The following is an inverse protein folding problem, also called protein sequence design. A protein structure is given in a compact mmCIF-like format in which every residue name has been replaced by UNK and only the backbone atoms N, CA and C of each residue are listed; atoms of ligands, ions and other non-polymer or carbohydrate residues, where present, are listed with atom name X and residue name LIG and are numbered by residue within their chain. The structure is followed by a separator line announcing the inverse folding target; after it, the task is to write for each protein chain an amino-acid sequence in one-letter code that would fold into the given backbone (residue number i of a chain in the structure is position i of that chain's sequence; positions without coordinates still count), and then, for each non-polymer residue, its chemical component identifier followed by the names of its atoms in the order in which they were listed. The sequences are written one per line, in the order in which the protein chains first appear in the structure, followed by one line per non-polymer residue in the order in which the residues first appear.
data_IF_168027157336
#
_entry.id   IF_168027157336
#
_cell.length_a   1.000
_cell.length_b   1.000
_cell.length_c   1.000
_cell.angle_alpha   90.00
_cell.angle_beta   90.00
_cell.angle_gamma   90.00
#
_symmetry.space_group_name_H-M   'P 1'
#
loop_
_entity.id
_entity.type
_entity.pdbx_description
1 polymer ?
#
# COMPACT_ATOMS: atom_id res chain seq x y z
N UNK A 1 -47.33 25.83 -69.25
CA UNK A 1 -46.73 25.45 -68.25
C UNK A 1 -46.59 26.09 -66.40
N UNK A 2 -46.72 24.79 -65.84
CA UNK A 2 -46.97 24.42 -64.27
C UNK A 2 -45.62 24.04 -63.14
N UNK A 3 -45.43 24.81 -62.99
CA UNK A 3 -43.87 24.52 -62.03
C UNK A 3 -44.51 24.05 -60.63
N UNK A 4 -43.90 22.43 -60.52
CA UNK A 4 -44.19 21.87 -59.52
C UNK A 4 -42.99 22.15 -58.61
N UNK A 5 -43.30 22.94 -57.38
CA UNK A 5 -42.17 23.24 -56.22
C UNK A 5 -42.26 21.93 -55.43
N UNK A 6 -41.22 20.99 -55.43
CA UNK A 6 -40.81 20.21 -54.13
C UNK A 6 -40.63 20.54 -52.98
N UNK A 7 -41.46 20.75 -51.77
CA UNK A 7 -40.77 19.80 -50.75
C UNK A 7 -40.09 19.24 -50.48
N UNK A 8 -38.58 19.64 -49.88
CA UNK A 8 -37.75 18.31 -49.20
C UNK A 8 -38.41 18.93 -47.90
N UNK A 9 -38.82 17.26 -47.25
CA UNK A 9 -38.92 17.06 -45.62
C UNK A 9 -37.56 16.47 -45.04
N UNK A 10 -36.51 17.61 -44.20
CA UNK A 10 -35.63 16.97 -43.93
C UNK A 10 -36.09 16.13 -42.37
N UNK A 11 -36.34 14.73 -42.93
CA UNK A 11 -36.55 13.51 -41.72
C UNK A 11 -35.16 14.03 -40.59
N UNK A 12 -35.34 14.43 -39.51
CA UNK A 12 -34.06 14.56 -38.29
C UNK A 12 -34.26 12.66 -37.93
N UNK A 13 -33.11 11.74 -38.85
CA UNK A 13 -33.00 10.71 -38.55
C UNK A 13 -32.72 10.05 -37.12
N UNK A 14 -32.89 9.92 -36.18
CA UNK A 14 -32.35 10.03 -34.65
C UNK A 14 -31.25 9.45 -34.87
N UNK A 15 -29.78 10.27 -34.13
CA UNK A 15 -28.23 10.10 -34.22
C UNK A 15 -28.48 8.72 -33.09
N UNK A 16 -27.54 7.77 -33.98
CA UNK A 16 -27.56 6.34 -33.27
C UNK A 16 -26.26 6.65 -31.95
N UNK A 17 -26.96 6.19 -30.95
CA UNK A 17 -26.53 6.03 -29.61
C UNK A 17 -24.72 5.59 -29.68
N UNK A 18 -23.97 7.37 -29.58
CA UNK A 18 -22.79 6.91 -29.16
C UNK A 18 -22.42 5.43 -28.77
N UNK A 19 -21.57 4.44 -30.05
CA UNK A 19 -20.62 3.51 -29.44
C UNK A 19 -20.10 3.89 -28.31
N UNK A 20 -20.56 3.13 -26.92
CA UNK A 20 -19.89 3.47 -25.31
C UNK A 20 -18.37 2.96 -25.31
N UNK A 21 -17.92 3.28 -26.23
CA UNK A 21 -16.16 3.09 -26.51
C UNK A 21 -16.31 2.31 -24.76
N UNK A 22 -14.88 1.01 -24.56
CA UNK A 22 -14.53 0.56 -23.32
C UNK A 22 -13.75 1.98 -22.76
N UNK A 23 -14.27 2.33 -21.04
CA UNK A 23 -13.48 3.15 -20.55
C UNK A 23 -12.31 2.46 -19.92
N UNK A 24 -10.98 3.19 -20.16
CA UNK A 24 -9.78 2.41 -19.49
C UNK A 24 -9.02 3.10 -18.25
N UNK A 25 -9.24 2.69 -17.17
CA UNK A 25 -8.92 3.23 -16.05
C UNK A 25 -7.67 2.52 -15.46
N UNK A 26 -6.56 3.76 -15.25
CA UNK A 26 -5.38 3.86 -15.41
C UNK A 26 -5.05 3.81 -13.53
N UNK A 27 -4.44 2.83 -13.18
CA UNK A 27 -4.27 2.50 -12.03
C UNK A 27 -2.60 2.38 -11.54
N UNK A 28 -2.15 3.23 -11.00
CA UNK A 28 -0.60 2.92 -9.85
C UNK A 28 -0.65 2.22 -8.75
N UNK A 29 -0.29 1.48 -8.50
CA UNK A 29 -0.43 0.81 -7.12
C UNK A 29 1.16 0.58 -6.47
N UNK A 30 1.43 0.51 -4.84
CA UNK A 30 2.47 0.09 -4.50
C UNK A 30 2.46 -1.45 -4.71
N UNK A 31 3.60 -2.37 -4.59
CA UNK A 31 3.92 -3.54 -4.84
C UNK A 31 2.46 -4.94 -4.46
N UNK A 32 2.53 -4.57 -3.28
CA UNK A 32 1.59 -5.56 -2.09
C UNK A 32 0.00 -5.34 -2.94
N UNK A 33 -0.33 -4.22 -2.96
CA UNK A 33 -1.69 -4.89 -3.86
C UNK A 33 -2.02 -4.87 -4.70
N UNK A 34 -1.23 -5.36 -5.61
CA UNK A 34 -1.81 -6.24 -7.06
C UNK A 34 -2.88 -7.10 -7.19
N UNK A 35 -2.54 -8.32 -6.21
CA UNK A 35 -3.23 -9.71 -6.32
C UNK A 35 -4.28 -9.08 -5.63
N UNK A 36 -5.20 -8.32 -4.70
CA UNK A 36 -6.47 -7.74 -3.68
C UNK A 36 -7.10 -6.86 -5.56
N UNK A 37 -6.43 -6.35 -6.01
CA UNK A 37 -6.96 -5.58 -7.06
C UNK A 37 -6.98 -6.14 -8.26
N UNK A 38 -6.22 -6.96 -8.88
CA UNK A 38 -6.61 -7.50 -10.28
C UNK A 38 -7.21 -8.74 -9.91
N UNK A 39 -7.28 -9.51 -8.36
CA UNK A 39 -8.17 -10.81 -8.59
C UNK A 39 -9.36 -10.23 -7.97
N UNK A 40 -9.67 -9.41 -7.03
CA UNK A 40 -11.01 -8.99 -6.81
C UNK A 40 -11.68 -7.62 -7.11
N UNK A 41 -10.71 -6.61 -6.42
CA UNK A 41 -11.40 -5.50 -6.76
C UNK A 41 -11.36 -5.04 -8.14
N UNK A 42 -10.89 -4.72 -9.05
CA UNK A 42 -10.89 -4.33 -10.44
C UNK A 42 -12.76 -5.16 -10.56
N UNK A 43 -12.61 -6.60 -10.91
CA UNK A 43 -13.07 -7.43 -11.02
C UNK A 43 -14.83 -7.20 -10.84
N UNK A 44 -14.77 -7.13 -9.65
CA UNK A 44 -16.08 -6.72 -8.75
C UNK A 44 -16.36 -5.30 -9.00
N UNK A 45 -15.64 -4.21 -9.38
CA UNK A 45 -16.50 -2.78 -10.15
C UNK A 45 -16.70 -3.03 -11.17
N UNK A 46 -16.26 -3.79 -11.89
CA UNK A 46 -16.42 -4.10 -13.82
C UNK A 46 -17.90 -4.41 -13.42
N UNK A 47 -17.83 -5.48 -12.87
CA UNK A 47 -19.42 -6.47 -12.28
C UNK A 47 -20.34 -5.37 -12.13
N UNK A 48 -20.00 -4.79 -11.15
CA UNK A 48 -20.63 -3.37 -10.78
C UNK A 48 -21.34 -2.36 -11.54
N UNK A 49 -20.59 -1.94 -12.01
CA UNK A 49 -20.43 -1.17 -13.39
C UNK A 49 -21.13 -1.10 -14.79
N UNK A 50 -20.73 -2.48 -15.07
CA UNK A 50 -21.78 -2.63 -16.03
C UNK A 50 -23.20 -3.08 -15.76
N UNK A 51 -23.63 -3.69 -14.44
CA UNK A 51 -24.81 -3.83 -14.14
C UNK A 51 -25.56 -2.63 -14.06
N UNK A 52 -24.79 -1.24 -13.44
CA UNK A 52 -25.58 -0.38 -13.03
C UNK A 52 -25.53 0.61 -14.30
N UNK A 53 -24.82 0.41 -15.00
CA UNK A 53 -24.37 1.63 -16.61
C UNK A 53 -24.53 0.60 -17.46
N UNK A 54 -24.74 -0.13 -17.81
CA UNK A 54 -24.16 -0.74 -19.36
C UNK A 54 -23.42 -1.03 -19.87
N UNK A 55 -22.24 -0.26 -19.19
CA UNK A 55 -20.67 0.37 -19.94
C UNK A 55 -19.98 -0.52 -19.33
N UNK A 56 -19.16 -0.98 -20.94
CA UNK A 56 -17.62 -1.80 -19.80
C UNK A 56 -16.68 -0.81 -19.27
N UNK A 57 -16.24 -0.92 -18.53
CA UNK A 57 -14.73 -0.36 -18.12
C UNK A 57 -13.72 -1.83 -18.23
N UNK A 58 -12.51 -0.91 -18.49
CA UNK A 58 -10.83 -1.99 -18.23
C UNK A 58 -10.05 -1.12 -17.29
N UNK A 59 -9.04 -2.24 -16.76
CA UNK A 59 -8.22 -1.62 -15.85
C UNK A 59 -6.44 -1.75 -16.39
N UNK A 60 -5.98 -0.77 -16.43
CA UNK A 60 -4.50 -0.80 -17.18
C UNK A 60 -3.47 -0.62 -15.64
N UNK A 61 -2.82 -1.56 -14.99
CA UNK A 61 -2.31 -1.34 -13.66
C UNK A 61 -0.58 -0.92 -13.68
N UNK A 62 -0.37 -0.85 -13.20
CA UNK A 62 1.43 -0.39 -12.78
C UNK A 62 1.67 -0.99 -11.48
N UNK A 63 2.44 -1.53 -10.45
CA UNK A 63 2.52 -1.77 -9.36
C UNK A 63 4.58 -1.91 -9.12
N UNK A 64 5.01 -0.92 -7.93
CA UNK A 64 6.33 -1.37 -7.72
C UNK A 64 6.11 -0.27 -6.26
N UNK A 65 7.94 -0.27 -5.90
CA UNK A 65 7.73 0.76 -4.64
C UNK A 65 6.77 1.97 -4.99
N UNK A 66 6.16 2.41 -3.58
CA UNK A 66 5.57 3.46 -3.53
C UNK A 66 6.46 4.79 -4.16
N UNK A 67 7.85 4.58 -3.73
CA UNK A 67 8.16 5.91 -3.73
C UNK A 67 8.58 5.71 -5.58
N UNK A 68 8.99 4.82 -6.15
CA UNK A 68 9.15 4.60 -7.83
C UNK A 68 7.32 5.34 -8.14
N UNK A 69 6.60 4.47 -7.84
CA UNK A 69 5.43 4.98 -8.52
C UNK A 69 4.98 6.57 -8.01
N UNK A 70 5.17 7.35 -7.28
CA UNK A 70 4.86 8.05 -6.82
C UNK A 70 6.05 9.26 -7.98
N UNK A 71 7.38 9.02 -8.07
CA UNK A 71 8.23 9.73 -9.17
C UNK A 71 7.52 9.34 -10.60
N UNK A 72 7.14 8.15 -11.02
CA UNK A 72 6.64 8.10 -12.08
C UNK A 72 5.60 8.87 -12.64
N UNK A 73 4.66 9.41 -11.30
CA UNK A 73 3.40 10.01 -11.95
C UNK A 73 4.28 11.37 -11.48
N UNK A 74 4.92 11.75 -10.88
CA UNK A 74 5.24 13.28 -11.21
C UNK A 74 6.10 13.47 -12.10
N UNK A 75 6.51 12.30 -12.87
CA UNK A 75 7.31 12.60 -14.28
C UNK A 75 6.54 12.31 -15.20
N UNK A 76 5.07 12.46 -15.49
CA UNK A 76 3.89 12.69 -16.35
C UNK A 76 3.48 11.22 -16.46
N UNK A 77 3.84 9.85 -15.60
CA UNK A 77 3.09 8.34 -16.13
C UNK A 77 1.31 8.98 -15.61
N UNK A 78 0.75 8.25 -16.79
CA UNK A 78 -0.78 8.70 -17.23
C UNK A 78 -1.79 8.26 -16.31
N UNK A 79 -1.43 7.98 -14.76
CA UNK A 79 -2.04 7.39 -13.84
C UNK A 79 -3.34 8.24 -13.52
N UNK A 80 -4.67 7.35 -13.39
CA UNK A 80 -5.85 8.15 -13.29
C UNK A 80 -6.25 8.06 -11.63
N UNK A 81 -5.84 7.21 -10.71
CA UNK A 81 -5.98 6.75 -9.35
C UNK A 81 -4.41 6.11 -9.02
N UNK A 82 -4.25 6.39 -8.00
CA UNK A 82 -3.01 6.12 -7.23
C UNK A 82 -3.09 5.62 -5.93
N UNK A 83 -2.58 4.06 -5.51
CA UNK A 83 -2.23 3.72 -4.24
C UNK A 83 -1.12 3.66 -3.40
N UNK A 84 -0.95 3.91 -2.68
CA UNK A 84 0.16 4.57 -2.15
C UNK A 84 0.47 3.83 -0.54
N UNK A 85 1.88 3.43 -0.60
CA UNK A 85 1.98 3.12 0.88
C UNK A 85 2.41 3.99 2.18
N UNK A 86 2.45 5.20 1.67
CA UNK A 86 2.45 6.03 2.55
C UNK A 86 1.82 7.42 2.60
N UNK A 87 1.65 8.26 3.00
CA UNK A 87 0.67 9.27 2.61
C UNK A 87 1.68 10.25 2.37
N UNK A 88 3.26 10.74 2.97
CA UNK A 88 4.03 11.45 2.08
C UNK A 88 4.42 11.56 1.02
N UNK A 89 3.85 10.65 0.09
CA UNK A 89 3.64 10.02 -1.01
C UNK A 89 2.40 10.81 -1.89
N UNK A 90 1.23 10.68 -1.43
CA UNK A 90 -0.09 11.28 -1.58
C UNK A 90 0.41 13.11 -1.38
N UNK A 91 0.80 13.80 -0.53
CA UNK A 91 0.92 14.92 0.01
C UNK A 91 1.91 15.30 -1.20
N UNK A 92 3.08 14.87 -1.40
CA UNK A 92 4.28 14.70 -2.72
C UNK A 92 2.97 15.19 -4.61
N UNK A 93 2.36 14.23 -4.54
CA UNK A 93 1.36 14.58 -5.52
C UNK A 93 0.98 15.33 -5.80
N UNK A 94 0.27 16.00 -4.16
CA UNK A 94 -0.81 17.38 -3.86
C UNK A 94 0.27 18.62 -4.10
N UNK A 95 1.47 18.71 -3.27
CA UNK A 95 2.36 19.51 -3.50
C UNK A 95 2.87 19.57 -5.64
N UNK A 96 2.93 18.40 -5.84
CA UNK A 96 3.47 18.56 -7.23
C UNK A 96 2.22 19.14 -8.42
N UNK A 97 1.14 19.11 -7.71
CA UNK A 97 -0.29 19.74 -8.44
C UNK A 97 -1.20 18.65 -9.18
N UNK A 98 -0.50 17.48 -9.25
CA UNK A 98 -1.25 15.78 -9.42
C UNK A 98 -2.58 15.57 -8.98
N UNK A 99 -2.43 16.09 -7.66
CA UNK A 99 -3.74 16.01 -6.56
C UNK A 99 -4.38 17.19 -6.17
N UNK A 100 -4.95 17.75 -6.56
CA UNK A 100 -6.17 18.57 -6.27
C UNK A 100 -7.17 18.51 -5.45
N UNK A 101 -8.18 17.49 -5.37
CA UNK A 101 -9.03 17.25 -4.74
C UNK A 101 -8.72 16.59 -3.48
N UNK A 102 -9.43 16.93 -1.97
CA UNK A 102 -9.43 16.15 -0.71
C UNK A 102 -9.36 14.82 -0.95
N UNK A 103 -8.45 14.05 -0.72
CA UNK A 103 -8.71 12.82 -0.33
C UNK A 103 -8.93 12.22 0.89
N UNK A 104 -8.63 13.33 1.81
CA UNK A 104 -8.60 13.18 3.43
C UNK A 104 -10.85 13.29 2.96
N UNK A 105 -11.24 13.68 2.19
CA UNK A 105 -13.02 13.67 2.53
C UNK A 105 -13.42 11.97 2.44
N UNK A 106 -12.66 11.05 1.75
CA UNK A 106 -12.59 9.90 1.76
C UNK A 106 -12.90 9.39 2.59
N UNK A 107 -13.83 8.41 3.18
CA UNK A 107 -13.63 7.34 4.48
C UNK A 107 -12.42 7.18 5.34
N UNK A 108 -12.08 7.11 6.19
CA UNK A 108 -11.44 6.30 7.16
C UNK A 108 -9.51 7.37 7.23
N UNK A 109 -10.38 8.71 6.59
CA UNK A 109 -9.07 10.03 6.02
C UNK A 109 -8.34 9.47 4.90
N UNK A 110 -9.36 9.05 3.76
CA UNK A 110 -8.58 8.50 2.85
C UNK A 110 -7.89 6.81 2.82
N UNK A 111 -7.76 6.18 3.98
CA UNK A 111 -6.55 5.08 3.93
C UNK A 111 -7.96 4.01 3.22
N UNK A 112 -7.79 3.26 2.49
CA UNK A 112 -8.24 1.99 1.94
C UNK A 112 -8.12 0.71 2.40
N UNK A 113 -6.68 0.58 3.04
CA UNK A 113 -6.67 -0.74 4.00
C UNK A 113 -5.14 -0.76 4.84
N UNK A 114 -5.16 -1.90 5.69
CA UNK A 114 -4.06 -1.44 7.22
C UNK A 114 -3.22 -3.05 6.65
N UNK A 115 -2.10 -3.33 7.10
CA UNK A 115 -1.62 -4.04 7.45
C UNK A 115 -0.15 -4.20 8.50
N UNK A 116 -0.46 -4.87 9.63
CA UNK A 116 1.26 -4.68 10.32
C UNK A 116 2.09 -5.16 9.81
N UNK A 117 3.42 -4.80 10.24
CA UNK A 117 4.72 -5.52 9.87
C UNK A 117 4.87 -6.74 10.60
N UNK A 118 5.43 -7.82 9.80
CA UNK A 118 5.80 -8.50 10.58
C UNK A 118 7.46 -9.58 10.11
N UNK A 119 7.82 -10.66 10.81
CA UNK A 119 9.43 -10.87 10.49
C UNK A 119 9.03 -12.10 9.71
N UNK A 120 9.30 -12.90 8.77
CA UNK A 120 9.50 -14.16 8.18
C UNK A 120 10.88 -14.35 8.23
N UNK A 121 10.32 -15.78 8.83
CA UNK A 121 11.98 -16.58 8.42
C UNK A 121 11.94 -18.01 8.02
N UNK A 122 12.86 -18.71 8.33
CA UNK A 122 13.20 -19.81 7.23
C UNK A 122 12.14 -21.00 8.52
N UNK A 123 11.78 -22.00 7.50
CA UNK A 123 10.86 -22.97 8.58
C UNK A 123 11.47 -23.42 9.76
N UNK A 124 11.04 -23.93 10.81
CA UNK A 124 11.64 -23.95 11.86
C UNK A 124 12.51 -23.14 12.43
N UNK A 125 12.40 -21.97 12.05
CA UNK A 125 13.29 -20.73 13.16
C UNK A 125 14.52 -21.05 13.69
N UNK A 126 15.65 -21.57 12.92
CA UNK A 126 17.08 -22.01 12.71
C UNK A 126 17.88 -21.04 13.30
N UNK A 127 17.34 -19.64 13.39
CA UNK A 127 18.18 -18.41 14.11
C UNK A 127 17.39 -18.03 15.54
N UNK A 128 16.56 -18.49 15.61
CA UNK A 128 15.58 -18.89 17.10
C UNK A 128 14.97 -17.25 17.14
N UNK A 129 14.87 -16.16 16.28
CA UNK A 129 14.38 -15.01 16.09
C UNK A 129 12.68 -14.80 16.35
N UNK A 130 12.87 -13.99 17.55
CA UNK A 130 11.33 -14.34 18.32
C UNK A 130 10.82 -12.33 18.29
N UNK A 131 11.48 -11.35 18.38
CA UNK A 131 11.15 -10.14 17.74
C UNK A 131 12.29 -9.27 16.87
N UNK A 132 11.91 -8.15 16.61
CA UNK A 132 12.83 -7.37 15.92
C UNK A 132 14.26 -7.36 16.29
N UNK A 133 14.49 -6.77 18.05
CA UNK A 133 15.60 -7.03 18.30
C UNK A 133 16.87 -8.21 18.35
N UNK A 134 16.23 -9.04 17.86
CA UNK A 134 16.76 -10.31 17.59
C UNK A 134 17.36 -10.43 16.07
N UNK A 135 16.67 -9.62 15.35
CA UNK A 135 17.33 -9.24 13.91
C UNK A 135 19.04 -8.88 13.98
N UNK A 136 19.19 -8.05 14.98
CA UNK A 136 20.72 -7.20 15.24
C UNK A 136 21.44 -8.42 15.97
N UNK A 137 21.21 -9.28 15.98
CA UNK A 137 22.36 -10.51 16.35
C UNK A 137 23.67 -10.79 15.38
N UNK A 138 24.49 -10.92 15.94
CA UNK A 138 25.78 -11.27 14.77
C UNK A 138 25.46 -13.19 13.97
N UNK A 139 25.56 -12.81 12.57
CA UNK A 139 25.33 -13.83 12.02
C UNK A 139 23.97 -14.30 11.30
N UNK A 140 22.76 -13.30 11.60
CA UNK A 140 21.51 -13.10 11.06
C UNK A 140 22.03 -12.61 9.49
N UNK A 141 21.24 -13.11 8.66
CA UNK A 141 21.54 -12.18 7.17
C UNK A 141 19.68 -11.64 7.03
N UNK A 142 20.30 -10.36 6.76
CA UNK A 142 18.62 -9.83 6.69
C UNK A 142 18.26 -9.01 5.37
N UNK A 143 16.95 -9.65 5.11
CA UNK A 143 16.34 -8.95 3.21
C UNK A 143 15.67 -7.76 3.97
N UNK A 144 15.85 -6.69 3.46
CA UNK A 144 15.02 -5.38 3.77
C UNK A 144 14.76 -4.54 2.23
N UNK A 145 14.02 -3.91 1.95
CA UNK A 145 13.31 -3.35 0.81
C UNK A 145 14.05 -1.97 1.07
N UNK A 146 14.65 -1.86 0.19
CA UNK A 146 14.86 -0.32 0.03
C UNK A 146 14.40 0.82 0.64
N UNK A 147 14.74 1.21 1.54
CA UNK A 147 14.13 2.94 2.02
C UNK A 147 14.12 4.18 0.91
N UNK A 148 14.73 4.16 -0.46
CA UNK A 148 14.95 5.14 -1.07
C UNK A 148 13.86 4.71 -2.04
N UNK A 149 13.51 3.86 -2.41
CA UNK A 149 11.85 3.30 -3.24
C UNK A 149 11.12 2.68 -2.71
N UNK A 150 10.83 1.75 -1.63
CA UNK A 150 10.13 1.35 -0.86
C UNK A 150 9.06 2.14 0.10
N UNK A 151 8.06 2.36 -0.24
CA UNK A 151 7.32 2.96 1.38
C UNK A 151 7.36 1.92 2.61
N UNK A 152 7.07 0.71 2.29
CA UNK A 152 7.31 -0.08 3.17
C UNK A 152 8.37 -0.47 3.91
N UNK A 153 9.71 0.09 3.10
CA UNK A 153 10.74 0.17 4.06
C UNK A 153 10.75 1.34 4.67
N UNK A 154 10.47 2.54 4.56
CA UNK A 154 10.03 3.23 5.78
C UNK A 154 8.86 3.18 6.84
N UNK A 155 8.03 2.71 6.49
CA UNK A 155 7.15 1.47 7.92
C UNK A 155 8.11 0.94 8.23
N UNK A 156 8.70 0.19 7.64
CA UNK A 156 9.65 -1.33 8.60
C UNK A 156 11.06 -0.79 9.70
N UNK A 157 11.32 0.64 9.24
CA UNK A 157 12.37 1.26 9.93
C UNK A 157 11.33 2.14 11.10
N UNK A 158 10.26 2.70 10.78
CA UNK A 158 9.67 3.29 12.08
C UNK A 158 8.97 1.78 12.94
N UNK A 159 8.54 0.90 12.18
CA UNK A 159 7.93 -0.45 13.38
C UNK A 159 9.18 -0.87 14.07
N UNK A 160 10.56 -0.87 13.86
CA UNK A 160 11.67 -1.78 14.33
C UNK A 160 12.03 -0.24 15.84
N UNK A 161 12.03 0.97 15.27
CA UNK A 161 12.17 1.96 16.01
C UNK A 161 11.46 2.51 17.23
N UNK A 162 10.17 2.22 16.32
CA UNK A 162 9.23 2.82 17.49
C UNK A 162 8.74 1.32 18.33
N UNK A 163 9.18 -0.10 17.89
CA UNK A 163 9.14 -1.08 18.92
C UNK A 163 9.48 -0.90 20.20
N UNK A 164 10.72 -0.44 19.95
CA UNK A 164 11.51 -0.49 21.15
C UNK A 164 11.38 0.98 21.66
N UNK A 165 10.90 1.76 21.42
CA UNK A 165 10.29 2.81 22.31
C UNK A 165 8.89 2.58 22.89
N UNK A 166 7.86 1.55 22.15
CA UNK A 166 6.76 1.46 23.07
C UNK A 166 7.09 0.21 23.88
N UNK A 167 8.21 -0.24 24.02
CA UNK A 167 8.71 -1.39 24.94
C UNK A 167 8.66 -1.08 25.97
N UNK A 168 9.86 -0.24 25.82
CA UNK A 168 10.66 0.83 27.25
C UNK A 168 9.40 1.64 27.46
N UNK A 169 8.66 2.41 26.95
CA UNK A 169 7.48 2.95 27.17
C UNK A 169 6.70 2.31 28.54
N UNK A 170 6.56 0.98 28.06
CA UNK A 170 5.90 -0.03 28.50
C UNK A 170 6.13 -0.45 30.02
N UNK A 171 7.47 -0.74 30.02
CA UNK A 171 8.69 -1.57 31.11
C UNK A 171 9.13 -0.06 31.91
N UNK A 172 8.64 1.24 31.87
CA UNK A 172 9.51 1.77 33.06
C UNK A 172 8.94 3.36 32.59
N UNK A 173 8.18 3.58 31.75
CA UNK A 173 7.10 5.16 31.43
C UNK A 173 8.06 5.78 30.63
N UNK A 174 9.38 5.76 30.10
CA UNK A 174 10.03 6.69 29.53
C UNK A 174 10.19 5.72 27.78
N UNK A 175 10.72 6.85 27.04
CA UNK A 175 10.77 5.79 25.77
C UNK A 175 12.62 6.28 25.92
N UNK A 176 13.26 4.87 25.70
CA UNK A 176 14.47 4.59 25.59
C UNK A 176 15.01 4.70 23.85
N UNK A 177 15.13 6.01 23.87
CA UNK A 177 15.55 6.36 22.16
C UNK A 177 17.26 6.18 21.95
N UNK A 178 18.10 6.03 22.80
CA UNK A 178 19.30 5.59 22.63
C UNK A 178 18.85 3.74 22.50
N UNK A 179 18.28 3.21 23.30
CA UNK A 179 18.35 1.50 23.26
C UNK A 179 17.39 1.58 21.47
N UNK A 180 16.44 2.10 21.21
CA UNK A 180 16.04 2.19 19.67
C UNK A 180 16.77 2.80 18.79
N UNK A 181 17.79 3.69 18.84
CA UNK A 181 19.01 3.92 17.86
C UNK A 181 19.60 2.46 17.93
N UNK A 182 20.29 1.55 18.85
CA UNK A 182 21.42 1.01 18.91
C UNK A 182 20.78 -0.25 18.60
N UNK A 183 19.54 -0.88 18.39
CA UNK A 183 18.77 -1.73 17.99
C UNK A 183 18.53 -1.48 16.51
N UNK A 184 18.05 -0.40 16.05
CA UNK A 184 18.12 -0.15 14.27
C UNK A 184 19.51 -0.44 14.30
N UNK A 185 20.28 0.08 14.31
CA UNK A 185 21.89 -0.03 14.03
C UNK A 185 22.36 -1.25 13.76
N UNK A 186 21.89 -1.81 14.95
CA UNK A 186 22.63 -3.75 14.60
C UNK A 186 21.57 -4.35 13.96
N UNK A 187 20.34 -3.74 13.50
CA UNK A 187 19.83 -4.99 12.37
C UNK A 187 20.27 -4.29 10.77
N UNK A 188 20.12 -2.97 11.32
CA UNK A 188 20.61 -2.65 9.42
C UNK A 188 21.99 -3.04 8.91
N UNK A 189 22.93 -3.27 10.09
CA UNK A 189 24.34 -3.89 10.06
C UNK A 189 24.09 -5.36 9.41
N UNK A 190 22.89 -6.03 9.49
CA UNK A 190 22.84 -7.69 9.08
C UNK A 190 22.16 -7.21 7.81
N UNK A 191 21.86 -6.07 7.01
CA UNK A 191 20.59 -6.24 5.63
C UNK A 191 21.60 -6.35 4.64
N UNK A 192 21.72 -7.59 4.04
CA UNK A 192 22.75 -8.32 2.78
C UNK A 192 22.00 -7.60 1.58
N UNK A 193 20.71 -7.57 1.81
CA UNK A 193 20.30 -7.21 0.08
C UNK A 193 18.95 -6.46 0.41
N UNK A 194 18.92 -4.99 -0.70
CA UNK A 194 18.01 -3.86 -0.39
C UNK A 194 17.07 -4.24 -1.74
N UNK A 195 16.27 -4.59 -2.24
CA UNK A 195 15.53 -4.68 -3.27
C UNK A 195 14.52 -4.11 -3.48
N UNK A 196 14.41 -3.30 -4.56
CA UNK A 196 13.49 -2.10 -4.99
C UNK A 196 11.58 -1.97 -4.35
N UNK A 197 11.34 -2.82 -3.66
CA UNK A 197 9.87 -2.69 -3.32
C UNK A 197 9.79 -4.28 -2.33
N UNK A 198 8.66 -4.35 -1.76
CA UNK A 198 8.09 -5.15 -0.37
C UNK A 198 7.94 -6.55 -1.31
N UNK A 199 7.12 -6.71 -2.48
CA UNK A 199 7.61 -7.60 -3.44
C UNK A 199 9.02 -8.10 -4.10
N UNK A 200 9.05 -7.19 -4.05
CA UNK A 200 10.50 -8.39 -5.13
C UNK A 200 11.73 -8.59 -3.12
N UNK A 201 11.66 -7.91 -2.62
CA UNK A 201 11.98 -8.28 -1.19
C UNK A 201 11.62 -9.91 -0.73
N UNK A 202 10.41 -10.01 -1.02
CA UNK A 202 10.09 -11.19 -0.77
C UNK A 202 10.57 -12.27 -1.90
N UNK A 203 10.43 -12.22 -3.41
CA UNK A 203 10.75 -12.98 -4.20
C UNK A 203 12.64 -12.77 -4.19
N UNK A 204 13.30 -12.24 -3.34
CA UNK A 204 14.75 -12.15 -3.42
C UNK A 204 14.64 -13.43 -2.13
N UNK A 205 13.71 -13.32 -1.01
CA UNK A 205 13.87 -14.28 0.13
C UNK A 205 13.49 -15.74 -0.42
N UNK A 206 11.96 -15.64 -0.93
CA UNK A 206 11.79 -17.20 -2.10
C UNK A 206 12.52 -17.60 -2.35
N UNK A 207 13.86 -17.28 -3.33
CA UNK A 207 15.15 -17.49 -3.85
C UNK A 207 15.79 -18.21 -2.82
N UNK A 208 15.64 -18.00 -1.71
CA UNK A 208 16.53 -18.91 -1.27
C UNK A 208 17.79 -17.84 -0.40
N UNK A 209 17.45 -16.45 -0.13
CA UNK A 209 18.30 -15.39 0.11
C UNK A 209 18.09 -15.25 1.12
N UNK A 210 18.86 -15.18 2.39
CA UNK A 210 19.22 -14.28 3.41
C UNK A 210 18.03 -15.64 5.03
N UNK A 211 18.28 -15.37 5.96
CA UNK A 211 17.80 -15.58 6.91
C UNK A 211 16.02 -15.78 7.57
N UNK A 212 16.54 -14.44 7.24
CA UNK A 212 14.88 -13.39 7.71
C UNK A 212 14.73 -12.48 6.36
N UNK A 213 13.53 -11.71 6.49
CA UNK A 213 12.78 -10.83 5.73
C UNK A 213 11.79 -9.63 6.62
N UNK A 214 11.83 -8.55 7.16
CA UNK A 214 11.20 -8.02 7.30
C UNK A 214 9.96 -7.32 6.33
N UNK A 215 8.33 -7.80 6.40
CA UNK A 215 7.38 -7.17 5.51
C UNK A 215 6.47 -7.22 6.12
N UNK A 216 5.11 -6.59 5.23
CA UNK A 216 3.77 -6.56 5.49
C UNK A 216 3.23 -8.14 5.82
N UNK A 217 1.88 -8.16 7.02
CA UNK A 217 2.28 -9.25 7.60
C UNK A 217 1.22 -10.28 6.39
N UNK A 218 0.19 -9.64 5.61
CA UNK A 218 -0.80 -10.25 4.00
C UNK A 218 0.93 -10.28 3.17
N UNK A 219 2.02 -10.45 2.92
CA UNK A 219 3.20 -11.22 2.54
C UNK A 219 3.35 -12.60 2.63
N UNK A 220 3.25 -12.30 4.18
CA UNK A 220 3.64 -13.33 4.80
C UNK A 220 2.84 -15.06 5.08
N UNK A 221 1.03 -14.08 4.75
CA UNK A 221 0.18 -14.73 4.78
C UNK A 221 0.13 -15.53 3.57
N UNK A 222 -0.09 -14.17 2.04
CA UNK A 222 0.35 -15.54 1.04
C UNK A 222 1.26 -16.48 0.92
N UNK A 223 1.81 -16.31 1.42
CA UNK A 223 3.17 -17.00 1.06
C UNK A 223 2.83 -18.68 2.01
N UNK A 224 1.97 -18.35 3.53
CA UNK A 224 1.46 -19.40 3.59
C UNK A 224 0.26 -20.36 3.02
N UNK A 225 -0.22 -19.64 2.50
CA UNK A 225 -1.17 -19.80 1.41
C UNK A 225 -0.80 -20.62 0.24
N UNK A 226 0.49 -20.39 -0.44
CA UNK A 226 1.30 -20.88 -1.21
C UNK A 226 2.52 -22.03 -0.63
N UNK A 227 1.90 -22.78 0.53
CA UNK A 227 2.71 -23.46 1.26
C UNK A 227 4.27 -23.27 0.96
N UNK A 228 4.94 -21.77 1.48
CA UNK A 228 6.04 -21.23 1.20
C UNK A 228 6.93 -21.95 2.60
N UNK A 229 8.11 -22.67 2.48
CA UNK A 229 8.44 -23.15 3.49
C UNK A 229 9.08 -22.15 5.19
N UNK A 230 8.29 -21.66 5.18
CA UNK A 230 8.67 -20.42 6.13
C UNK A 230 7.47 -20.07 7.58
N UNK A 231 8.67 -19.80 8.39
CA UNK A 231 7.63 -19.17 9.92
C UNK A 231 7.70 -17.80 9.57
N UNK A 232 6.21 -17.31 10.39
CA UNK A 232 6.01 -15.88 10.62
C UNK A 232 5.99 -15.45 12.47
N UNK A 233 6.73 -14.35 12.63
CA UNK A 233 7.02 -14.09 13.60
C UNK A 233 6.16 -12.77 14.04
N UNK A 234 5.10 -12.47 14.64
CA UNK A 234 4.59 -11.08 14.84
C UNK A 234 5.10 -10.68 16.09
N UNK A 235 6.00 -9.61 15.90
CA UNK A 235 6.76 -8.91 16.95
C UNK A 235 5.70 -8.32 18.19
N UNK A 236 6.52 -8.28 19.79
CA UNK A 236 5.50 -7.94 20.55
C UNK A 236 4.87 -6.19 20.06
N UNK A 237 5.77 -5.46 19.53
CA UNK A 237 5.59 -4.20 19.24
C UNK A 237 5.75 -3.65 17.67
N UNK A 238 4.49 -3.55 16.85
CA UNK A 238 5.06 -3.40 15.28
C UNK A 238 3.73 -2.30 15.19
N UNK A 239 4.29 -1.78 13.83
CA UNK A 239 3.29 -0.54 13.64
C UNK A 239 2.32 -1.13 12.50
N UNK A 240 0.73 -0.63 12.70
CA UNK A 240 0.46 -0.66 11.46
C UNK A 240 0.70 0.34 10.19
N UNK A 241 0.95 -0.16 8.81
CA UNK A 241 0.76 0.75 7.90
C UNK A 241 -0.77 0.84 7.64
N UNK A 242 -1.11 2.29 7.30
CA UNK A 242 -2.10 2.95 6.58
C UNK A 242 -2.08 2.84 4.89
N UNK A 243 -2.90 3.07 4.35
CA UNK A 243 -2.14 2.99 2.22
C UNK A 243 -3.53 4.11 2.15
N UNK A 244 -2.99 5.13 1.69
CA UNK A 244 -3.71 6.07 1.37
C UNK A 244 -4.26 5.63 -0.56
N UNK A 245 -5.56 6.04 -1.14
CA UNK A 245 -5.57 6.33 -2.10
C UNK A 245 -6.01 7.60 -2.70
N UNK A 246 -5.68 8.04 -3.98
CA UNK A 246 -6.22 9.56 -4.20
C UNK A 246 -6.45 9.22 -5.74
N UNK A 247 -7.48 10.54 -6.06
CA UNK A 247 -7.47 10.79 -7.71
C UNK A 247 -6.04 11.64 -7.96
N UNK A 248 -5.23 10.90 -9.38
CA UNK A 248 -4.26 11.98 -10.02
C UNK A 248 -4.97 13.26 -10.87
N UNK A 249 -5.52 13.81 -10.41
CA UNK A 249 -6.98 14.73 -10.95
C UNK A 249 -5.99 15.37 -12.36
N UNK A 250 -4.63 15.69 -12.36
CA UNK A 250 -4.33 16.14 -13.44
C UNK A 250 -4.80 15.64 -14.49
N UNK A 251 -4.50 14.19 -14.72
CA UNK A 251 -4.92 13.24 -15.73
C UNK A 251 -6.09 12.66 -15.84
N UNK A 252 -7.00 13.10 -15.12
CA UNK A 252 -8.41 12.83 -15.10
C UNK A 252 -9.17 13.54 -15.94
N UNK A 253 -9.21 12.71 -17.16
CA UNK A 253 -9.83 14.26 -18.02
C UNK A 253 -11.80 13.93 -17.86
N UNK A 254 -12.50 15.02 -18.39
CA UNK A 254 -13.86 14.98 -18.08
C UNK A 254 -14.54 14.14 -18.38
N UNK A 255 -14.80 12.86 -19.26
CA UNK A 255 -15.46 11.92 -19.60
C UNK A 255 -15.29 11.18 -19.36
N UNK A 256 -13.72 10.44 -18.31
CA UNK A 256 -13.44 9.58 -17.32
C UNK A 256 -14.24 9.97 -15.92
N UNK A 257 -14.18 11.47 -15.29
CA UNK A 257 -14.22 11.75 -14.29
C UNK A 257 -14.94 11.01 -13.48
N UNK A 258 -16.52 11.02 -13.76
CA UNK A 258 -17.86 10.18 -13.22
C UNK A 258 -17.12 8.73 -12.82
N UNK A 259 -16.66 7.63 -13.34
CA UNK A 259 -16.40 6.10 -13.25
C UNK A 259 -15.14 6.28 -12.28
N UNK A 260 -14.19 7.15 -12.19
CA UNK A 260 -13.03 7.28 -11.74
C UNK A 260 -13.32 7.73 -10.14
N UNK A 261 -14.53 8.33 -10.08
CA UNK A 261 -14.81 8.52 -8.78
C UNK A 261 -15.80 7.78 -8.02
N UNK A 262 -16.77 7.06 -9.14
CA UNK A 262 -17.20 5.88 -8.73
C UNK A 262 -16.36 5.07 -8.32
N UNK A 263 -15.36 4.30 -8.40
CA UNK A 263 -14.24 4.02 -8.75
C UNK A 263 -13.77 4.37 -7.20
N UNK A 264 -12.93 5.55 -6.91
CA UNK A 264 -12.97 5.66 -5.58
C UNK A 264 -13.77 5.01 -4.49
N UNK A 265 -14.97 5.92 -4.85
CA UNK A 265 -16.23 5.09 -3.29
C UNK A 265 -15.77 3.50 -3.19
N UNK A 266 -16.65 3.45 -4.59
CA UNK A 266 -16.63 1.34 -4.48
C UNK A 266 -15.37 1.18 -3.58
N UNK A 267 -13.95 1.45 -3.38
CA UNK A 267 -12.68 1.31 -2.70
C UNK A 267 -13.34 0.83 -0.76
N UNK A 268 -14.45 2.04 -0.31
CA UNK A 268 -14.59 1.85 1.05
C UNK A 268 -15.98 0.94 0.65
N UNK A 269 -16.68 0.82 -0.44
CA UNK A 269 -17.89 -0.20 0.22
C UNK A 269 -17.43 -1.63 0.67
N UNK A 270 -18.95 -2.39 1.46
CA UNK A 270 -17.84 -3.67 2.08
C UNK A 270 -17.81 -4.51 1.09
N UNK A 271 -18.22 -4.52 -0.04
CA UNK A 271 -17.64 -5.29 -1.32
C UNK A 271 -16.28 -5.34 -1.09
N UNK A 272 -15.83 -4.05 -1.18
CA UNK A 272 -14.10 -3.86 -1.42
C UNK A 272 -13.59 -4.55 -0.17
N UNK A 273 -14.00 -4.19 1.00
CA UNK A 273 -13.43 -4.16 2.14
C UNK A 273 -13.55 -5.65 2.65
N UNK A 274 -14.28 -6.53 2.05
CA UNK A 274 -14.37 -7.60 2.39
C UNK A 274 -13.34 -8.44 1.83
N UNK A 275 -13.16 -7.67 0.14
CA UNK A 275 -12.46 -8.27 -0.74
C UNK A 275 -10.72 -8.25 0.07
N UNK A 276 -10.35 -6.64 0.44
CA UNK A 276 -9.10 -6.73 0.98
C UNK A 276 -8.79 -7.36 2.09
N UNK A 277 -9.68 -7.82 3.25
CA UNK A 277 -9.90 -8.94 3.93
C UNK A 277 -9.45 -10.16 3.91
N UNK A 278 -9.72 -10.69 2.60
CA UNK A 278 -10.14 -12.02 1.65
C UNK A 278 -8.10 -12.08 1.45
N UNK A 279 -8.01 -10.69 0.49
CA UNK A 279 -6.37 -11.13 0.99
C UNK A 279 -5.61 -10.58 1.63
N UNK A 280 -5.49 -10.54 2.92
CA UNK A 280 -5.06 -10.53 4.31
C UNK A 280 -4.62 -8.87 4.50
N UNK A 281 -5.68 -7.75 4.15
CA UNK A 281 -4.99 -6.66 4.81
C UNK A 281 -6.39 -6.47 5.76
N UNK A 282 -6.36 -5.82 6.79
CA UNK A 282 -7.14 -5.17 7.68
C UNK A 282 -8.20 -4.17 6.83
N UNK A 283 -9.27 -4.40 6.84
CA UNK A 283 -10.36 -3.75 6.75
C UNK A 283 -9.75 -2.10 7.74
N UNK A 284 -10.38 -1.00 6.77
CA UNK A 284 -9.80 0.71 7.29
C UNK A 284 -11.66 1.10 7.51
N UNK A 285 -12.69 0.50 7.43
CA UNK A 285 -14.01 0.92 7.70
C UNK A 285 -14.75 -0.14 8.46
N UNK A 286 -14.45 -1.33 9.00
CA UNK A 286 -15.12 -2.59 9.32
C UNK A 286 -14.24 -3.43 10.67
N UNK A 287 -14.13 -3.30 11.48
CA UNK A 287 -13.60 -4.23 12.44
C UNK A 287 -13.85 -5.30 12.71
N UNK A 288 -15.37 -5.28 12.34
CA UNK A 288 -15.80 -6.94 12.55
C UNK A 288 -15.07 -7.81 11.35
N UNK A 289 -15.28 -7.07 9.97
CA UNK A 289 -14.56 -8.02 9.17
C UNK A 289 -13.19 -8.57 9.44
N UNK A 290 -12.49 -7.77 10.03
CA UNK A 290 -11.07 -7.94 10.76
C UNK A 290 -10.97 -9.31 11.60
N UNK A 291 -11.78 -8.82 12.45
CA UNK A 291 -12.32 -9.90 14.04
C UNK A 291 -12.59 -10.86 13.45
N UNK A 292 -13.34 -11.00 12.25
CA UNK A 292 -13.64 -12.61 11.07
C UNK A 292 -12.78 -13.21 10.60
N UNK A 293 -11.66 -12.85 10.47
CA UNK A 293 -10.25 -13.01 9.78
C UNK A 293 -9.44 -13.77 10.94
N UNK A 294 -9.30 -15.27 11.11
CA UNK A 294 -8.60 -15.74 12.16
C UNK A 294 -7.04 -15.90 11.67
N UNK A 295 -6.78 -15.88 10.64
CA UNK A 295 -5.18 -15.73 10.01
C UNK A 295 -4.57 -14.42 10.51
N UNK A 296 -5.07 -13.17 10.79
CA UNK A 296 -4.59 -12.28 11.24
C UNK A 296 -3.40 -12.86 12.83
N UNK A 297 -2.23 -12.31 12.60
CA UNK A 297 -1.52 -12.23 13.69
C UNK A 297 -2.05 -11.02 15.11
N UNK A 298 -1.64 -11.69 16.34
CA UNK A 298 -2.13 -10.71 17.42
C UNK A 298 -0.88 -9.56 17.78
N UNK A 299 -1.34 -8.74 17.15
CA UNK A 299 0.06 -7.35 17.89
C UNK A 299 -0.68 -6.95 19.47
N UNK A 300 1.08 -7.23 20.41
CA UNK A 300 0.16 -6.87 21.76
C UNK A 300 1.01 -5.42 22.09
N UNK A 301 1.22 -4.84 21.72
CA UNK A 301 1.78 -3.09 22.32
C UNK A 301 1.41 -2.41 20.27
N UNK A 302 0.83 -2.36 19.40
CA UNK A 302 0.36 -1.82 18.11
C UNK A 302 1.05 -0.53 18.50
N UNK A 303 1.24 0.01 17.47
CA UNK A 303 1.53 1.46 16.44
C UNK A 303 1.20 1.72 15.20
N UNK A 304 0.34 3.35 15.31
CA UNK A 304 0.30 3.69 14.42
C UNK A 304 1.20 4.69 13.95
N UNK A 305 0.82 5.52 12.91
CA UNK A 305 1.98 7.08 12.06
C UNK A 305 1.85 7.63 13.26
N UNK A 306 0.69 8.05 14.37
CA UNK A 306 -0.10 8.70 15.15
C UNK A 306 0.86 8.66 16.03
N UNK A 307 1.80 7.92 16.65
CA UNK A 307 2.76 7.49 17.63
C UNK A 307 3.71 8.38 17.53
N UNK A 308 4.30 8.68 16.06
CA UNK A 308 5.19 9.58 15.62
C UNK A 308 4.91 10.97 15.47
N UNK A 309 3.11 11.03 15.36
CA UNK A 309 3.03 12.85 15.47
C UNK A 309 2.32 12.39 13.35
N UNK A 310 2.33 11.44 13.06
CA UNK A 310 1.95 11.59 11.74
C UNK A 310 3.21 11.46 11.08
N UNK A 311 3.26 11.88 9.39
CA UNK A 311 4.23 11.37 8.68
C UNK A 311 5.17 12.84 8.36
N UNK A 312 4.23 13.88 8.85
CA UNK A 312 5.30 15.41 9.02
C UNK A 312 6.51 15.50 9.70
N UNK A 313 6.23 14.41 11.03
CA UNK A 313 7.23 14.10 12.16
C UNK A 313 7.93 13.24 11.80
N UNK A 314 7.67 12.08 11.53
CA UNK A 314 7.88 10.93 11.68
C UNK A 314 9.22 10.88 10.12
N UNK A 315 8.97 11.50 9.39
CA UNK A 315 9.73 11.13 8.36
C UNK A 315 11.04 12.22 8.62
N UNK A 316 11.03 13.91 8.53
CA UNK A 316 11.88 14.34 9.09
C UNK A 316 12.87 14.07 10.79
N UNK A 317 12.38 13.12 11.61
CA UNK A 317 12.84 12.52 12.65
C UNK A 317 13.01 12.09 12.74
N UNK A 318 12.87 10.60 12.36
CA UNK A 318 13.03 9.27 12.11
C UNK A 318 14.05 8.56 11.19
N UNK A 319 13.05 9.18 10.04
CA UNK A 319 13.85 8.42 8.63
C UNK A 319 14.91 9.25 8.22
N UNK A 320 14.82 10.55 8.03
CA UNK A 320 16.16 11.79 7.85
C UNK A 320 16.98 11.56 8.69
N UNK A 321 16.75 12.11 10.13
CA UNK A 321 17.58 12.10 11.34
C UNK A 321 18.30 11.36 11.63
N UNK A 322 17.69 10.06 11.86
CA UNK A 322 17.85 8.86 12.84
C UNK A 322 18.42 8.04 11.43
N UNK A 323 17.40 7.51 11.30
CA UNK A 323 18.09 6.55 10.01
C UNK A 323 19.08 6.98 9.05
N UNK A 324 18.89 7.76 8.21
CA UNK A 324 19.94 8.20 7.04
C UNK A 324 21.14 8.49 7.77
N UNK A 325 21.10 9.83 8.77
CA UNK A 325 22.03 10.29 8.70
C UNK A 325 22.88 9.71 10.00
N UNK A 326 22.39 8.84 10.59
CA UNK A 326 23.07 8.18 11.96
C UNK A 326 23.34 6.55 11.91
N UNK A 327 22.32 5.81 10.82
CA UNK A 327 22.29 4.14 10.27
C UNK A 327 23.09 4.00 9.45
N UNK A 328 22.05 4.61 8.49
CA UNK A 328 22.46 4.55 6.71
C UNK A 328 24.57 4.60 6.42
N UNK A 329 24.39 5.94 6.83
CA UNK A 329 25.53 6.56 6.68
C UNK A 329 27.09 5.63 7.46
N UNK A 330 27.65 5.21 6.53
CA UNK A 330 28.94 4.73 6.97
C UNK A 330 30.11 5.22 5.92
#
# INVERSE_FOLDING_TARGET
MALCLALITSSCLPKPPAENGDIMITLYGFSIMKESLEKAIFPGFVARWKQLHGQEVRFQSSFAGSETVTNQILQGAPADVAILSIERDAQRLQRGGFVTSDWHSFPSNGIVNKTPFVIIVRKGNPKGIRDFSDLGKPGIRLIHPDPVSSGGAQWSILAIYGSELKKSEAESDEKDTARALQTLRAIWKNVISTPGSAREARTTFELGNGDALITYELEALLMKEANSPIDVITPRSTIFSEHPAVVIDKNVSSDKRQIVDAFMQYLWSDEAQQAFVKFHFYSATNDAFNQANTGFGRVELPLTIEYFGGWDKAYPEVIEKIFRNQVQRK
#
